data_IF_379645770957
#
_entry.id   IF_379645770957
#
_cell.length_a   1.000
_cell.length_b   1.000
_cell.length_c   1.000
_cell.angle_alpha   90.00
_cell.angle_beta   90.00
_cell.angle_gamma   90.00
#
_symmetry.space_group_name_H-M   'P 1'
#
loop_
_entity.id
_entity.type
_entity.pdbx_description
1 polymer ?
#
# COMPACT_ATOMS: atom_id res chain seq x y z
N UNK A 1 16.00 -23.59 -26.33
CA UNK A 1 14.45 -22.89 -25.64
C UNK A 1 14.74 -22.04 -25.28
N UNK A 2 13.76 -20.95 -25.60
CA UNK A 2 13.85 -19.70 -25.07
C UNK A 2 13.30 -19.65 -23.45
N UNK A 3 13.63 -20.07 -22.63
CA UNK A 3 12.59 -20.07 -21.38
C UNK A 3 12.28 -18.16 -21.05
N UNK A 4 10.80 -18.43 -21.41
CA UNK A 4 10.22 -17.19 -21.33
C UNK A 4 9.46 -17.58 -19.45
N UNK A 5 10.10 -16.52 -18.85
CA UNK A 5 9.68 -16.38 -17.15
C UNK A 5 8.66 -15.47 -17.35
N UNK A 6 7.24 -16.77 -17.03
CA UNK A 6 5.94 -16.49 -16.87
C UNK A 6 5.49 -16.05 -15.59
N UNK A 7 5.94 -14.50 -15.50
CA UNK A 7 5.94 -13.49 -13.74
C UNK A 7 4.16 -14.24 -13.24
N UNK A 8 2.98 -14.04 -14.24
CA UNK A 8 1.80 -13.89 -14.42
C UNK A 8 1.75 -15.75 -13.53
N UNK A 9 2.30 -16.57 -13.84
CA UNK A 9 2.66 -17.58 -13.35
C UNK A 9 2.51 -17.70 -11.14
N UNK A 10 3.40 -16.44 -11.49
CA UNK A 10 3.94 -16.42 -10.05
C UNK A 10 3.39 -15.43 -8.98
N UNK A 11 1.69 -15.46 -9.51
CA UNK A 11 1.08 -14.53 -8.55
C UNK A 11 0.70 -14.40 -7.35
N UNK A 12 1.69 -13.18 -6.25
CA UNK A 12 1.72 -13.30 -5.58
C UNK A 12 0.76 -12.60 -5.12
N UNK A 13 -0.33 -13.48 -4.04
CA UNK A 13 -1.56 -12.81 -3.16
C UNK A 13 -1.07 -12.84 -1.90
N UNK A 14 -1.25 -11.70 -1.35
CA UNK A 14 -1.21 -11.14 -0.16
C UNK A 14 -2.36 -11.30 0.63
N UNK A 15 -2.69 -11.67 2.20
CA UNK A 15 -3.51 -11.04 2.79
C UNK A 15 -3.43 -9.77 3.67
N UNK A 16 -4.59 -8.78 3.64
CA UNK A 16 -4.53 -7.88 4.40
C UNK A 16 -5.81 -7.82 5.13
N UNK A 17 -5.85 -7.30 6.20
CA UNK A 17 -7.37 -7.38 7.04
C UNK A 17 -7.45 -5.97 7.19
N UNK A 18 -8.56 -5.76 6.64
CA UNK A 18 -9.93 -4.78 6.96
C UNK A 18 -10.66 -5.04 7.40
N UNK A 19 -11.36 -3.95 8.46
CA UNK A 19 -12.30 -4.47 8.76
C UNK A 19 -12.48 -5.43 9.91
N UNK A 20 -11.21 -5.73 10.84
CA UNK A 20 -10.95 -7.09 11.06
C UNK A 20 -11.08 -8.00 10.77
N UNK A 21 -11.51 -8.13 8.96
CA UNK A 21 -11.85 -9.48 8.23
C UNK A 21 -10.46 -9.57 7.14
N UNK A 22 -10.13 -10.67 6.90
CA UNK A 22 -9.01 -11.32 5.80
C UNK A 22 -9.48 -10.78 4.65
N UNK A 23 -8.60 -10.38 3.51
CA UNK A 23 -8.88 -10.59 2.37
C UNK A 23 -7.65 -10.66 1.42
N UNK A 24 -8.01 -11.07 0.48
CA UNK A 24 -6.68 -10.95 -0.47
C UNK A 24 -6.41 -9.84 -1.66
N UNK A 25 -5.08 -9.38 -0.85
CA UNK A 25 -4.71 -8.55 -2.45
C UNK A 25 -3.80 -9.33 -3.58
N UNK A 26 -4.52 -9.09 -4.37
CA UNK A 26 -3.85 -9.24 -5.63
C UNK A 26 -2.95 -8.59 -6.00
N UNK A 27 -2.03 -9.13 -6.35
CA UNK A 27 -0.53 -8.08 -7.14
C UNK A 27 -0.62 -7.75 -8.96
N UNK A 28 -0.14 -6.43 -8.79
CA UNK A 28 -0.72 -6.44 -10.58
C UNK A 28 0.40 -7.06 -11.34
N UNK A 29 -0.27 -7.18 -12.07
CA UNK A 29 0.53 -8.25 -13.62
C UNK A 29 1.77 -7.39 -14.30
N UNK A 30 2.36 -7.47 -14.86
CA UNK A 30 3.52 -6.43 -15.85
C UNK A 30 2.51 -5.70 -16.52
N UNK A 31 2.23 -6.14 -17.13
CA UNK A 31 1.04 -5.70 -17.93
C UNK A 31 0.52 -4.52 -17.69
N UNK A 32 -0.29 -4.40 -16.28
CA UNK A 32 -0.83 -3.66 -15.75
C UNK A 32 0.10 -2.74 -14.81
N UNK A 33 1.61 -2.99 -14.30
CA UNK A 33 2.55 -2.07 -14.18
C UNK A 33 2.98 -1.05 -15.38
N UNK A 34 3.06 -1.61 -16.52
CA UNK A 34 2.99 -0.68 -17.45
C UNK A 34 1.80 0.27 -17.77
N UNK A 35 0.68 -0.13 -17.46
CA UNK A 35 -0.45 0.88 -17.51
C UNK A 35 -0.15 1.76 -16.39
N UNK A 36 0.17 1.82 -15.23
CA UNK A 36 -0.04 2.57 -13.69
C UNK A 36 0.61 3.41 -14.24
N UNK A 37 1.49 3.67 -15.28
CA UNK A 37 2.15 5.43 -15.38
C UNK A 37 0.75 6.38 -15.78
N UNK A 38 0.29 6.13 -16.53
CA UNK A 38 -1.55 6.85 -17.41
C UNK A 38 -2.20 6.66 -15.89
N UNK A 39 -2.41 5.94 -15.29
CA UNK A 39 -3.10 5.91 -13.71
C UNK A 39 -2.54 7.17 -12.56
N UNK A 40 -1.28 7.09 -12.94
CA UNK A 40 -0.59 8.07 -11.64
C UNK A 40 -0.89 9.07 -12.02
N UNK A 41 -0.29 9.47 -13.59
CA UNK A 41 -1.00 10.48 -14.20
C UNK A 41 -2.07 11.30 -13.69
N UNK A 42 -3.38 10.73 -13.76
CA UNK A 42 -4.94 10.79 -13.65
C UNK A 42 -4.83 11.05 -11.98
N UNK A 43 -3.97 10.73 -11.40
CA UNK A 43 -4.39 10.22 -9.85
C UNK A 43 -3.61 11.58 -9.47
N UNK A 44 -2.27 12.18 -9.98
CA UNK A 44 -1.69 13.08 -9.48
C UNK A 44 -2.51 14.51 -10.24
N UNK A 45 -3.27 14.31 -10.85
CA UNK A 45 -4.34 15.46 -11.77
C UNK A 45 -5.67 15.79 -10.97
N UNK A 46 -6.32 14.24 -10.48
CA UNK A 46 -7.13 14.70 -9.77
C UNK A 46 -6.93 15.12 -8.19
N UNK A 47 -8.46 15.78 -7.87
CA UNK A 47 -8.76 16.13 -6.75
C UNK A 47 -9.46 16.01 -6.04
N UNK A 48 -8.99 16.10 -3.90
CA UNK A 48 -10.40 15.73 -3.64
C UNK A 48 -11.04 13.92 -3.31
N UNK A 49 -12.19 14.39 -3.84
CA UNK A 49 -12.86 13.25 -3.88
C UNK A 49 -13.42 12.87 -5.03
N UNK A 50 -12.30 13.04 -6.26
CA UNK A 50 -12.26 12.30 -7.46
C UNK A 50 -11.20 11.55 -7.50
N UNK A 51 -10.11 12.24 -6.67
CA UNK A 51 -8.98 11.15 -6.32
C UNK A 51 -9.42 9.79 -5.16
N UNK A 52 -10.11 10.07 -4.50
CA UNK A 52 -10.35 9.03 -3.65
C UNK A 52 -11.04 7.96 -4.61
N UNK A 53 -12.46 8.90 -5.37
CA UNK A 53 -12.96 7.72 -6.32
C UNK A 53 -12.50 6.95 -7.31
N UNK A 54 -11.04 7.23 -8.05
CA UNK A 54 -10.19 6.58 -8.89
C UNK A 54 -9.12 5.91 -8.29
N UNK A 55 -8.84 5.74 -6.33
CA UNK A 55 -8.56 5.24 -5.85
C UNK A 55 -9.12 4.01 -5.27
N UNK A 56 -10.32 4.39 -5.09
CA UNK A 56 -10.99 3.23 -4.48
C UNK A 56 -11.41 2.11 -5.91
N UNK A 57 -11.52 2.83 -6.95
CA UNK A 57 -11.94 2.13 -8.21
C UNK A 57 -10.98 0.92 -8.90
N UNK A 58 -9.45 1.57 -8.72
CA UNK A 58 -8.72 0.78 -8.83
C UNK A 58 -8.54 -0.12 -7.93
N UNK A 59 -8.37 -0.30 -6.39
CA UNK A 59 -7.96 -0.96 -5.81
C UNK A 59 -9.31 -2.31 -5.89
N UNK A 60 -10.26 -1.93 -5.81
CA UNK A 60 -11.77 -3.02 -5.90
C UNK A 60 -11.46 -3.87 -7.57
N UNK A 61 -10.59 -3.59 -8.21
CA UNK A 61 -9.66 -4.49 -9.40
C UNK A 61 -8.41 -5.39 -8.92
N UNK A 62 -8.48 -5.26 -7.50
CA UNK A 62 -7.07 -6.31 -6.86
C UNK A 62 -7.52 -6.74 -5.58
N UNK A 63 -8.14 -5.82 -4.88
CA UNK A 63 -8.95 -6.71 -3.46
C UNK A 63 -10.65 -7.46 -3.62
N UNK A 64 -10.16 -8.97 -3.38
CA UNK A 64 -11.44 -9.87 -3.61
C UNK A 64 -11.68 -9.89 -2.28
N UNK A 65 -13.75 -9.53 -2.72
CA UNK A 65 -14.57 -10.09 -1.90
C UNK A 65 -14.63 -8.60 -0.90
N UNK A 66 -14.06 -7.77 -1.43
CA UNK A 66 -14.23 -6.20 -0.78
C UNK A 66 -15.37 -5.08 -1.52
N UNK A 67 -16.07 -4.23 -0.72
CA UNK A 67 -16.90 -3.45 -1.38
C UNK A 67 -16.06 -2.02 -1.62
N UNK A 68 -16.89 -0.99 -2.16
CA UNK A 68 -16.44 0.27 -2.18
C UNK A 68 -16.70 0.62 -0.98
N UNK A 69 -18.04 0.75 -0.37
CA UNK A 69 -18.06 0.88 1.26
C UNK A 69 -17.38 0.24 2.20
N UNK A 70 -16.52 -0.47 2.45
CA UNK A 70 -15.30 -1.10 2.77
C UNK A 70 -13.91 -0.19 2.95
N UNK A 71 -14.00 -0.06 1.45
CA UNK A 71 -12.50 1.17 1.11
C UNK A 71 -12.74 2.13 1.11
N UNK A 72 -14.13 3.12 1.55
CA UNK A 72 -14.90 4.29 2.26
C UNK A 72 -13.87 4.82 3.57
N UNK A 73 -14.25 3.54 4.31
CA UNK A 73 -13.75 3.74 6.46
C UNK A 73 -12.25 3.81 5.90
N UNK A 74 -11.27 3.84 4.96
CA UNK A 74 -10.30 3.78 5.44
C UNK A 74 -9.53 5.53 4.55
N UNK A 75 -8.53 5.58 5.25
CA UNK A 75 -8.07 7.24 4.91
C UNK A 75 -7.08 6.94 3.86
N UNK A 76 -6.60 8.00 3.50
CA UNK A 76 -5.99 8.56 2.02
C UNK A 76 -4.51 7.43 1.96
N UNK A 77 -4.34 7.70 3.49
CA UNK A 77 -2.71 7.10 3.05
C UNK A 77 -2.66 5.59 3.18
N UNK A 78 -3.48 4.91 3.97
CA UNK A 78 -4.18 3.75 4.04
C UNK A 78 -4.38 2.90 2.54
N UNK A 79 -5.41 3.93 2.17
CA UNK A 79 -5.21 3.15 0.31
C UNK A 79 -4.19 3.48 -0.11
N UNK A 80 -3.59 4.31 -0.58
CA UNK A 80 -2.41 4.77 -0.89
C UNK A 80 -1.02 3.43 -0.80
N UNK A 81 -0.95 2.92 0.74
CA UNK A 81 -0.52 1.92 0.97
C UNK A 81 -0.94 0.73 0.63
N UNK A 82 -1.96 0.43 0.89
CA UNK A 82 -2.66 -0.93 -0.37
C UNK A 82 -2.37 -1.05 -2.01
N UNK A 83 -2.58 0.43 -2.46
CA UNK A 83 -1.39 0.30 -3.87
C UNK A 83 -0.45 -0.14 -4.08
N UNK A 84 0.10 0.75 -3.32
CA UNK A 84 1.64 0.17 -3.43
C UNK A 84 2.09 -1.13 -2.98
N UNK A 85 0.96 -2.39 -2.24
CA UNK A 85 1.10 -3.45 -1.83
C UNK A 85 0.75 -3.97 -3.22
N UNK A 86 -0.61 -3.71 -3.64
CA UNK A 86 -0.98 -4.33 -5.19
C UNK A 86 0.36 -3.68 -6.17
N UNK A 87 1.22 -2.99 -6.02
CA UNK A 87 2.38 -3.08 -6.58
C UNK A 87 3.57 -4.03 -6.89
N UNK A 88 3.69 -4.54 -5.48
CA UNK A 88 4.60 -5.53 -4.97
C UNK A 88 5.58 -4.39 -4.36
N UNK A 89 5.50 -3.18 -3.97
CA UNK A 89 6.28 -2.44 -3.03
C UNK A 89 5.87 -3.30 -1.66
N UNK A 90 7.98 -3.16 -1.30
CA UNK A 90 7.97 -3.37 0.06
C UNK A 90 7.90 -2.56 0.60
N UNK A 91 6.82 -2.64 1.99
CA UNK A 91 6.55 -2.07 3.12
C UNK A 91 7.72 -1.79 4.59
N UNK A 92 8.41 -2.63 4.10
CA UNK A 92 9.49 -2.66 5.45
C UNK A 92 10.04 -1.24 5.34
N UNK A 93 10.46 -0.79 4.05
CA UNK A 93 10.83 0.49 3.87
C UNK A 93 9.99 1.99 4.56
N UNK A 94 8.28 1.61 4.68
CA UNK A 94 7.15 2.41 5.22
C UNK A 94 7.48 2.52 6.25
N UNK A 95 7.89 1.41 7.58
CA UNK A 95 7.72 1.34 8.52
C UNK A 95 8.24 2.12 9.28
N UNK A 96 9.67 2.39 8.62
CA UNK A 96 10.84 3.13 9.01
C UNK A 96 11.03 4.66 9.27
N UNK A 97 9.55 5.00 8.56
CA UNK A 97 9.48 6.51 8.80
C UNK A 97 8.57 7.40 10.15
N UNK A 98 8.33 6.18 10.82
CA UNK A 98 7.30 6.42 11.89
C UNK A 98 8.11 5.76 13.03
N UNK A 99 9.37 5.29 13.63
CA UNK A 99 10.02 4.71 14.66
C UNK A 99 10.63 6.12 15.13
N UNK A 100 10.62 7.19 14.49
CA UNK A 100 11.46 8.61 15.31
C UNK A 100 10.52 9.46 15.70
N UNK A 101 9.72 9.28 16.32
CA UNK A 101 8.88 10.72 17.17
C UNK A 101 7.92 10.00 17.98
N UNK A 102 8.75 9.20 19.12
CA UNK A 102 8.01 9.36 20.10
C UNK A 102 9.49 9.10 21.29
N UNK A 103 10.20 9.41 22.06
CA UNK A 103 11.27 9.56 22.73
C UNK A 103 11.24 10.98 23.04
N UNK A 104 11.00 12.31 23.55
CA UNK A 104 11.50 13.33 24.04
C UNK A 104 11.11 13.32 25.75
N UNK A 105 12.29 12.96 26.24
CA UNK A 105 12.80 13.70 27.73
C UNK A 105 12.16 13.12 28.97
N UNK A 106 13.51 12.91 29.55
CA UNK A 106 13.89 13.40 31.45
C UNK A 106 13.86 11.82 32.47
N UNK A 107 15.03 11.38 32.81
CA UNK A 107 14.99 10.59 33.76
C UNK A 107 16.20 9.95 34.41
N UNK A 108 16.94 11.37 35.04
CA UNK A 108 18.06 11.69 36.00
C UNK A 108 19.43 10.80 36.44
N UNK A 109 20.42 11.07 36.26
CA UNK A 109 21.41 11.48 37.60
C UNK A 109 22.63 9.99 37.66
N UNK A 110 23.83 11.22 37.65
CA UNK A 110 24.98 10.83 38.73
C UNK A 110 26.19 10.24 38.53
N UNK A 111 27.33 11.07 38.39
CA UNK A 111 28.67 10.87 38.88
C UNK A 111 29.73 9.96 38.13
N UNK A 112 30.36 10.56 38.45
CA UNK A 112 31.91 9.41 38.12
C UNK A 112 33.16 10.44 37.52
N UNK A 113 34.16 10.72 38.83
CA UNK A 113 35.08 11.39 38.31
C UNK A 113 36.25 10.37 38.06
N UNK A 114 37.03 10.80 37.34
CA UNK A 114 38.73 10.90 37.42
C UNK A 114 39.47 11.00 35.82
#
# INVERSE_FOLDING_TARGET
MTDILNLDALKVTRLVVLDGRERTLRSMTVEQFIEADDFDAKLANATGKEKLTLLIGKLLEFLDGTTHADLLKLDMTQLMALLAFARGSDLSKLTDAGEDAEGGAVGNAVAGSK
#
